data_IF_871306505513
#
_entry.id   IF_871306505513
#
_cell.length_a   1.000
_cell.length_b   1.000
_cell.length_c   1.000
_cell.angle_alpha   90.00
_cell.angle_beta   90.00
_cell.angle_gamma   90.00
#
_symmetry.space_group_name_H-M   'P 1'
#
loop_
_entity.id
_entity.type
_entity.pdbx_description
1 polymer ?
#
# COMPACT_ATOMS: atom_id res chain seq x y z
N UNK A 1 7.58 21.54 29.93
CA UNK A 1 8.33 20.01 28.83
C UNK A 1 9.02 21.54 27.52
N UNK A 2 8.25 22.60 27.42
CA UNK A 2 8.72 23.62 26.30
C UNK A 2 9.71 23.98 26.29
N UNK A 3 10.05 24.93 27.48
CA UNK A 3 11.44 24.98 28.07
C UNK A 3 12.68 24.00 27.84
N UNK A 4 12.65 23.05 28.03
CA UNK A 4 13.50 22.00 27.58
C UNK A 4 13.94 21.88 26.27
N UNK A 5 13.27 21.90 25.23
CA UNK A 5 13.51 21.61 23.87
C UNK A 5 14.13 22.94 23.84
N UNK A 6 14.09 24.35 24.22
CA UNK A 6 14.79 25.63 23.85
C UNK A 6 15.89 26.00 24.56
N UNK A 7 16.62 24.48 25.76
CA UNK A 7 17.51 24.99 26.40
C UNK A 7 17.40 25.38 27.78
N UNK A 8 16.39 25.44 28.01
CA UNK A 8 15.68 26.06 29.05
C UNK A 8 15.66 25.16 30.56
N UNK A 9 16.43 24.38 31.24
CA UNK A 9 16.59 23.71 32.16
C UNK A 9 15.71 24.05 33.41
N UNK A 10 15.44 24.65 33.71
CA UNK A 10 15.04 25.38 35.18
C UNK A 10 13.96 24.93 35.33
N UNK A 11 12.61 24.33 35.05
CA UNK A 11 11.92 23.39 35.23
C UNK A 11 12.33 21.83 35.14
N UNK A 12 13.52 21.55 35.09
CA UNK A 12 14.23 20.11 35.00
C UNK A 12 14.05 19.11 36.23
N UNK A 13 14.19 18.06 36.14
CA UNK A 13 14.35 17.28 37.10
C UNK A 13 15.06 16.32 36.95
N UNK A 14 16.76 15.75 38.12
CA UNK A 14 17.39 15.27 37.41
C UNK A 14 16.78 13.62 37.08
N UNK A 15 16.15 13.38 37.69
CA UNK A 15 15.46 12.11 37.76
C UNK A 15 15.59 11.43 35.64
N UNK A 16 14.79 12.61 35.00
CA UNK A 16 15.20 12.48 33.55
C UNK A 16 15.59 13.54 32.66
N UNK A 17 16.57 13.99 32.98
CA UNK A 17 17.35 15.55 32.43
C UNK A 17 18.58 15.41 32.69
N UNK A 18 19.41 14.90 31.42
CA UNK A 18 20.82 14.41 31.70
C UNK A 18 21.61 15.84 31.70
N UNK A 19 20.86 17.07 31.02
CA UNK A 19 21.52 18.39 31.02
C UNK A 19 21.89 18.67 32.59
N UNK A 20 21.02 18.40 33.10
CA UNK A 20 21.51 18.93 34.98
C UNK A 20 22.59 17.85 35.22
N UNK A 21 22.92 17.19 35.22
CA UNK A 21 24.37 16.44 35.64
C UNK A 21 25.22 16.97 34.23
N UNK A 22 24.85 16.72 33.01
CA UNK A 22 25.72 17.37 32.39
C UNK A 22 26.00 18.28 31.56
N UNK A 23 26.32 19.81 31.29
CA UNK A 23 25.41 20.75 30.74
C UNK A 23 26.41 20.47 29.17
N UNK A 24 26.76 19.40 28.87
CA UNK A 24 27.91 19.23 27.74
C UNK A 24 26.89 18.23 26.77
N UNK A 25 26.12 17.42 27.19
CA UNK A 25 25.45 16.56 26.71
C UNK A 25 24.65 16.89 25.17
N UNK A 26 24.22 16.11 24.41
CA UNK A 26 23.79 16.65 23.29
C UNK A 26 21.99 16.11 22.85
N UNK A 27 21.12 16.54 22.47
CA UNK A 27 19.83 16.72 22.44
C UNK A 27 19.82 15.21 21.66
N UNK A 28 19.48 14.09 21.90
CA UNK A 28 19.53 12.73 21.00
C UNK A 28 18.14 13.08 20.06
N UNK A 29 17.21 13.83 20.23
CA UNK A 29 16.03 13.85 19.62
C UNK A 29 15.96 14.85 18.31
N UNK A 30 16.99 15.93 18.95
CA UNK A 30 17.22 17.03 18.33
C UNK A 30 17.85 16.76 16.90
N UNK A 31 17.43 17.77 15.83
CA UNK A 31 18.79 17.61 14.75
C UNK A 31 19.74 18.79 15.41
N UNK A 32 21.16 17.97 14.86
CA UNK A 32 22.74 18.18 15.11
C UNK A 32 22.90 18.35 16.52
N UNK A 33 22.13 17.82 17.64
CA UNK A 33 22.29 17.53 18.81
C UNK A 33 22.16 18.80 19.63
N UNK A 34 21.73 20.09 19.59
CA UNK A 34 21.24 21.63 19.63
C UNK A 34 20.02 22.05 20.31
N UNK A 35 19.90 22.61 21.07
CA UNK A 35 18.47 23.00 20.99
C UNK A 35 17.76 23.89 20.60
N UNK A 36 16.53 23.43 20.20
CA UNK A 36 15.47 24.50 19.26
C UNK A 36 15.96 26.23 19.68
N UNK A 37 16.12 27.50 18.30
CA UNK A 37 16.78 28.31 18.60
C UNK A 37 15.15 29.56 17.81
N UNK A 38 14.32 28.83 17.37
CA UNK A 38 13.53 29.76 17.46
C UNK A 38 12.15 30.70 18.18
N UNK A 39 12.36 31.65 18.33
CA UNK A 39 11.31 32.29 19.41
C UNK A 39 10.08 32.06 19.28
N UNK A 40 10.41 32.74 18.14
CA UNK A 40 7.94 32.48 17.64
C UNK A 40 7.81 30.87 17.57
N UNK A 41 8.34 30.48 17.42
CA UNK A 41 8.30 28.78 17.18
C UNK A 41 7.78 28.73 18.81
N UNK A 42 8.93 29.08 19.74
CA UNK A 42 8.48 28.87 21.36
C UNK A 42 7.52 29.08 22.03
N UNK A 43 6.93 30.15 21.56
CA UNK A 43 6.04 31.46 21.95
C UNK A 43 4.25 30.96 21.52
N UNK A 44 4.81 29.96 20.48
CA UNK A 44 2.98 29.75 19.73
C UNK A 44 3.23 28.04 20.41
N UNK A 45 4.28 27.65 20.71
CA UNK A 45 4.05 26.44 21.52
C UNK A 45 3.76 26.84 22.66
N UNK A 46 4.60 27.30 23.55
CA UNK A 46 4.14 27.73 24.73
C UNK A 46 2.52 28.10 24.91
N UNK A 47 1.68 29.03 24.02
CA UNK A 47 0.56 29.63 23.78
C UNK A 47 -0.43 27.73 23.69
N UNK A 48 0.30 26.42 22.82
CA UNK A 48 -0.68 25.80 22.86
C UNK A 48 -0.82 24.45 24.10
N UNK A 49 0.75 24.75 24.58
CA UNK A 49 1.02 23.71 25.62
C UNK A 49 -0.25 24.58 27.02
N UNK A 50 0.46 25.96 26.83
CA UNK A 50 -0.27 26.35 28.27
C UNK A 50 -1.94 26.51 28.39
N UNK A 51 -2.61 27.03 27.07
CA UNK A 51 -4.08 27.02 26.79
C UNK A 51 -4.79 26.22 26.39
N UNK A 52 -4.49 24.98 25.89
CA UNK A 52 -5.15 23.73 25.46
C UNK A 52 -5.07 22.72 26.42
N UNK A 53 -3.01 22.19 26.77
CA UNK A 53 -2.70 21.16 27.14
C UNK A 53 -3.68 21.10 28.80
N UNK A 54 -2.88 22.38 29.34
CA UNK A 54 -3.52 22.67 30.97
C UNK A 54 -5.15 22.21 31.01
N UNK A 55 -6.25 22.95 30.54
CA UNK A 55 -7.41 22.15 30.42
C UNK A 55 -8.06 21.33 30.14
N UNK A 56 -7.00 20.03 29.27
CA UNK A 56 -7.25 19.19 29.05
C UNK A 56 -6.89 18.71 29.49
N UNK A 57 -5.23 18.30 30.79
CA UNK A 57 -4.54 17.35 31.18
C UNK A 57 -5.32 16.12 31.62
N UNK A 58 -6.45 16.68 32.74
CA UNK A 58 -7.11 15.72 33.52
C UNK A 58 -7.67 15.21 32.40
N UNK A 59 -8.33 14.97 31.02
CA UNK A 59 -8.57 13.75 29.92
C UNK A 59 -7.15 13.32 29.74
N UNK A 60 -6.17 13.86 29.44
CA UNK A 60 -5.30 12.94 28.88
C UNK A 60 -4.47 12.50 29.65
N UNK A 61 -4.33 12.56 31.05
CA UNK A 61 -4.35 11.92 32.40
C UNK A 61 -4.70 10.22 32.52
N UNK A 62 -5.82 10.54 31.66
CA UNK A 62 -7.27 9.52 31.85
C UNK A 62 -7.03 8.49 30.76
N UNK A 63 -6.03 8.40 29.95
CA UNK A 63 -5.66 8.18 28.58
C UNK A 63 -5.21 6.32 29.28
N UNK A 64 -5.76 6.07 29.69
CA UNK A 64 -6.01 3.98 30.00
C UNK A 64 -6.04 3.39 28.25
N UNK A 65 -5.04 2.21 28.74
CA UNK A 65 -4.49 2.06 27.15
C UNK A 65 -5.57 1.28 26.04
N UNK A 66 -5.47 2.36 25.27
CA UNK A 66 -6.43 2.16 23.56
C UNK A 66 -6.50 0.77 23.40
N UNK A 67 -5.14 0.08 23.44
CA UNK A 67 -4.57 -1.47 23.39
C UNK A 67 -5.89 -2.01 23.86
N UNK A 68 -6.42 -1.81 25.19
CA UNK A 68 -7.36 -2.90 25.96
C UNK A 68 -8.62 -2.91 25.46
N UNK A 69 -9.40 -2.12 24.95
CA UNK A 69 -10.15 -1.33 23.88
C UNK A 69 -10.65 -2.18 23.13
N UNK A 70 -9.50 -1.79 22.19
CA UNK A 70 -9.27 -2.67 20.48
C UNK A 70 -9.36 -4.05 21.35
N UNK A 71 -8.50 -4.26 21.96
CA UNK A 71 -8.83 -6.14 21.61
C UNK A 71 -9.93 -6.94 22.51
N UNK A 72 -10.83 -5.94 23.75
CA UNK A 72 -12.32 -6.06 23.73
C UNK A 72 -13.48 -5.92 22.55
N UNK A 73 -12.99 -4.89 21.84
CA UNK A 73 -13.52 -4.87 20.18
C UNK A 73 -13.37 -5.74 19.32
N UNK A 74 -12.06 -6.19 19.46
CA UNK A 74 -11.61 -7.15 18.02
C UNK A 74 -12.97 -9.02 19.07
N UNK A 75 -12.30 -9.20 20.12
CA UNK A 75 -13.47 -10.20 20.89
C UNK A 75 -14.52 -10.11 20.49
N UNK A 76 -15.27 -9.04 20.67
CA UNK A 76 -16.88 -8.42 20.19
C UNK A 76 -17.39 -8.82 19.04
N UNK A 77 -16.61 -8.49 18.11
CA UNK A 77 -16.87 -8.78 16.59
C UNK A 77 -16.64 -9.94 15.98
N UNK A 78 -15.50 -10.98 17.36
CA UNK A 78 -15.93 -12.35 16.76
C UNK A 78 -17.17 -12.61 17.27
N UNK A 79 -18.10 -12.55 17.86
CA UNK A 79 -19.21 -13.22 18.81
C UNK A 79 -20.17 -12.48 18.12
N UNK A 80 -20.22 -11.31 18.00
CA UNK A 80 -20.99 -10.44 17.11
C UNK A 80 -20.42 -9.49 16.06
N UNK A 81 -20.40 -10.20 14.80
CA UNK A 81 -20.22 -9.57 13.67
C UNK A 81 -20.84 -8.38 13.15
N UNK A 82 -20.63 -7.39 12.75
CA UNK A 82 -21.81 -6.16 12.15
C UNK A 82 -22.03 -6.74 11.01
N UNK A 83 -22.01 -7.78 9.91
CA UNK A 83 -22.63 -8.24 9.06
C UNK A 83 -24.21 -9.26 9.33
N UNK A 84 -23.92 -9.36 10.78
CA UNK A 84 -25.51 -9.65 11.65
C UNK A 84 -26.16 -9.01 12.09
N UNK A 85 -27.48 -9.54 11.99
CA UNK A 85 -28.20 -8.60 12.91
C UNK A 85 -28.60 -9.37 14.41
N UNK A 86 -28.31 -8.57 15.26
CA UNK A 86 -28.21 -9.04 16.74
C UNK A 86 -29.49 -8.42 17.62
N UNK A 87 -29.77 -7.17 17.25
CA UNK A 87 -30.44 -6.30 17.84
C UNK A 87 -31.77 -6.55 18.21
N UNK A 88 -32.83 -7.60 17.44
CA UNK A 88 -34.03 -7.42 17.79
C UNK A 88 -34.23 -8.23 19.11
N UNK A 89 -33.40 -8.76 19.98
CA UNK A 89 -33.87 -9.34 20.93
C UNK A 89 -32.35 -9.23 21.75
N UNK A 90 -32.45 -9.81 23.35
CA UNK A 90 -31.52 -9.64 23.96
C UNK A 90 -30.43 -10.35 23.79
N UNK A 91 -29.90 -11.20 22.43
CA UNK A 91 -29.13 -12.00 21.96
C UNK A 91 -27.35 -10.87 21.90
N UNK A 92 -27.71 -9.64 21.39
CA UNK A 92 -26.51 -8.69 21.69
C UNK A 92 -26.04 -8.60 22.67
N UNK A 93 -26.67 -8.65 23.92
CA UNK A 93 -26.45 -8.45 25.34
C UNK A 93 -25.96 -9.39 25.72
N UNK A 94 -26.43 -10.57 25.54
CA UNK A 94 -25.76 -11.99 26.11
C UNK A 94 -24.71 -12.44 25.20
N UNK A 95 -24.18 -12.07 23.58
CA UNK A 95 -23.08 -11.68 22.87
C UNK A 95 -21.78 -10.47 23.40
N UNK A 96 -22.18 -9.63 23.82
CA UNK A 96 -21.67 -8.70 25.20
C UNK A 96 -21.28 -9.25 26.22
N UNK A 97 -21.93 -9.34 26.90
CA UNK A 97 -21.94 -10.45 28.30
C UNK A 97 -20.76 -11.22 28.41
N UNK A 98 -21.03 -12.46 27.34
CA UNK A 98 -20.13 -13.32 27.08
C UNK A 98 -19.03 -12.62 26.86
N UNK A 99 -18.65 -11.86 25.96
CA UNK A 99 -17.58 -10.91 25.72
C UNK A 99 -16.58 -10.67 26.38
N UNK A 100 -17.22 -9.84 27.88
CA UNK A 100 -16.85 -9.66 28.79
C UNK A 100 -15.91 -10.36 29.61
N UNK A 101 -17.42 -11.41 30.04
CA UNK A 101 -16.40 -12.63 30.58
C UNK A 101 -15.67 -13.47 29.93
N UNK A 102 -15.40 -13.82 28.82
CA UNK A 102 -13.94 -14.38 28.33
C UNK A 102 -13.18 -13.90 28.07
N UNK A 103 -12.91 -11.88 28.37
CA UNK A 103 -11.95 -11.81 28.73
C UNK A 103 -11.63 -11.42 29.66
N UNK A 104 -12.04 -11.31 31.12
CA UNK A 104 -11.77 -11.25 32.18
C UNK A 104 -11.24 -13.08 32.46
N UNK A 105 -11.80 -14.11 32.32
CA UNK A 105 -11.96 -15.34 32.66
C UNK A 105 -11.18 -16.60 31.65
N UNK A 106 -11.23 -15.81 30.25
CA UNK A 106 -10.90 -16.56 29.67
C UNK A 106 -11.58 -17.55 28.83
N UNK A 107 -11.31 -18.58 28.36
CA UNK A 107 -12.62 -19.49 27.59
C UNK A 107 -13.29 -20.50 28.56
N UNK A 108 -13.22 -20.29 29.36
CA UNK A 108 -13.27 -21.30 30.99
C UNK A 108 -15.00 -20.42 31.06
N UNK A 109 -15.03 -19.22 30.96
CA UNK A 109 -16.25 -18.59 31.14
C UNK A 109 -17.56 -19.20 31.34
N UNK A 110 -17.18 -20.24 30.01
CA UNK A 110 -18.93 -20.99 29.75
C UNK A 110 -18.64 -22.04 31.11
N UNK A 111 -17.88 -22.31 31.48
CA UNK A 111 -17.75 -23.20 32.35
C UNK A 111 -18.32 -22.79 34.01
N UNK A 112 -17.54 -21.83 33.98
CA UNK A 112 -18.01 -21.21 35.51
C UNK A 112 -19.35 -20.80 35.44
N UNK A 113 -19.86 -20.18 34.01
CA UNK A 113 -21.50 -19.94 34.43
C UNK A 113 -22.52 -21.12 34.49
N UNK A 114 -21.95 -22.12 33.90
CA UNK A 114 -22.79 -23.69 34.28
C UNK A 114 -22.89 -23.85 35.54
N UNK A 115 -21.68 -23.65 36.22
CA UNK A 115 -21.43 -24.21 37.59
C UNK A 115 -22.35 -23.16 38.32
N UNK A 116 -22.37 -21.84 38.17
CA UNK A 116 -23.47 -21.09 39.02
C UNK A 116 -25.00 -20.67 39.06
N UNK A 117 -25.46 -21.64 38.02
CA UNK A 117 -26.54 -21.93 37.51
C UNK A 117 -26.88 -23.27 37.74
N UNK A 118 -25.98 -23.86 38.71
CA UNK A 118 -26.02 -25.52 38.96
C UNK A 118 -26.17 -26.91 37.95
N UNK A 119 -25.78 -26.11 36.73
CA UNK A 119 -25.90 -27.13 35.47
C UNK A 119 -24.12 -27.86 35.42
N UNK A 120 -24.64 -28.83 35.00
CA UNK A 120 -22.93 -29.59 34.62
C UNK A 120 -22.30 -28.59 33.27
N UNK A 121 -21.25 -28.47 33.53
CA UNK A 121 -20.72 -28.36 32.20
C UNK A 121 -20.36 -28.97 31.23
N UNK A 122 -20.14 -30.13 31.63
CA UNK A 122 -19.89 -31.16 30.70
C UNK A 122 -18.27 -31.27 30.30
N UNK A 123 -18.21 -32.60 29.76
CA UNK A 123 -16.62 -32.73 29.57
C UNK A 123 -16.17 -32.47 28.11
N UNK A 124 -16.90 -32.23 27.38
CA UNK A 124 -16.56 -31.69 25.95
C UNK A 124 -16.51 -29.86 25.79
N UNK A 125 -16.78 -29.40 26.80
CA UNK A 125 -16.92 -28.16 27.12
C UNK A 125 -15.73 -27.36 27.53
N UNK A 126 -15.55 -28.49 29.01
CA UNK A 126 -14.46 -28.30 29.28
C UNK A 126 -13.00 -28.55 28.44
N UNK A 127 -13.35 -29.51 27.88
CA UNK A 127 -11.69 -30.02 26.86
C UNK A 127 -11.78 -29.25 25.62
N UNK A 128 -12.99 -28.62 25.28
CA UNK A 128 -12.69 -27.06 24.24
C UNK A 128 -12.44 -25.78 24.86
N UNK A 129 -12.87 -25.51 25.89
CA UNK A 129 -12.22 -24.29 27.01
C UNK A 129 -10.83 -24.45 26.72
N UNK A 130 -10.29 -25.22 27.73
CA UNK A 130 -8.86 -25.52 27.44
C UNK A 130 -8.20 -25.83 26.80
N UNK A 131 -8.26 -26.45 25.53
CA UNK A 131 -7.71 -25.82 24.17
C UNK A 131 -8.17 -24.47 23.44
N UNK A 132 -8.70 -23.84 23.60
CA UNK A 132 -9.04 -22.92 22.77
C UNK A 132 -8.07 -21.71 23.97
N UNK A 133 -7.72 -22.10 25.12
CA UNK A 133 -7.04 -21.37 25.99
C UNK A 133 -5.62 -21.68 26.27
N UNK A 134 -5.07 -22.83 25.71
CA UNK A 134 -3.60 -23.53 25.17
C UNK A 134 -3.32 -22.49 23.51
N UNK A 135 -4.11 -22.77 22.76
CA UNK A 135 -4.15 -21.64 21.45
C UNK A 135 -3.53 -20.51 21.50
N UNK A 136 -4.46 -19.68 22.45
CA UNK A 136 -4.61 -18.44 22.99
C UNK A 136 -2.97 -17.83 23.23
N UNK A 137 -2.63 -18.85 24.32
CA UNK A 137 -1.10 -18.79 24.98
C UNK A 137 -0.62 -18.97 23.91
N UNK A 138 -0.37 -19.81 23.12
CA UNK A 138 0.59 -20.29 22.03
C UNK A 138 0.95 -19.25 20.94
N UNK A 139 0.08 -18.88 20.67
CA UNK A 139 -0.02 -17.13 19.68
C UNK A 139 0.37 -16.09 20.31
N UNK A 140 -0.16 -15.71 21.78
CA UNK A 140 0.34 -14.95 22.89
C UNK A 140 1.77 -14.63 22.63
N UNK A 141 2.88 -15.95 22.79
CA UNK A 141 3.63 -16.23 23.13
C UNK A 141 4.58 -16.08 21.32
N UNK A 142 3.95 -16.11 20.71
CA UNK A 142 4.66 -16.17 19.31
C UNK A 142 4.75 -14.90 19.06
N UNK A 143 3.64 -14.00 19.07
CA UNK A 143 3.69 -12.40 18.97
C UNK A 143 4.73 -11.89 19.57
N UNK A 144 5.53 -12.15 20.67
CA UNK A 144 6.25 -11.78 21.67
C UNK A 144 7.19 -11.98 20.98
N UNK A 145 7.52 -12.71 19.60
CA UNK A 145 8.67 -13.58 19.23
C UNK A 145 9.57 -12.06 18.01
N UNK A 146 11.10 -12.11 18.53
CA UNK A 146 11.14 -10.90 17.44
C UNK A 146 11.23 -11.52 15.80
N UNK A 147 11.13 -12.89 15.55
CA UNK A 147 10.18 -13.38 13.86
C UNK A 147 9.11 -12.46 13.80
N UNK A 148 7.98 -12.75 14.59
CA UNK A 148 6.50 -12.57 14.29
C UNK A 148 6.80 -10.57 14.19
N UNK A 149 7.37 -10.14 14.90
CA UNK A 149 7.80 -8.46 15.60
C UNK A 149 7.38 -7.78 14.05
N UNK A 150 9.31 -8.60 13.49
CA UNK A 150 9.89 -8.17 11.68
C UNK A 150 8.88 -8.66 11.09
N UNK A 151 8.33 -9.86 11.13
CA UNK A 151 6.85 -10.20 9.74
C UNK A 151 5.76 -8.79 9.73
N UNK A 152 5.24 -8.61 11.07
CA UNK A 152 4.18 -7.27 11.28
C UNK A 152 4.32 -6.48 10.89
N UNK A 153 6.10 -5.80 11.03
CA UNK A 153 6.29 -4.63 10.49
C UNK A 153 6.39 -4.57 8.67
N UNK A 154 6.75 -5.68 8.05
CA UNK A 154 7.23 -6.12 6.52
C UNK A 154 5.08 -5.85 5.91
N UNK A 155 4.68 -6.84 6.50
CA UNK A 155 3.66 -6.96 6.21
C UNK A 155 2.45 -5.54 6.38
N UNK A 156 3.03 -4.43 7.32
CA UNK A 156 2.90 -3.31 7.46
C UNK A 156 3.36 -2.63 6.13
N UNK A 157 4.35 -2.47 6.06
CA UNK A 157 5.21 -1.77 4.69
C UNK A 157 4.27 -2.38 3.91
N UNK A 158 4.49 -3.66 3.33
CA UNK A 158 3.90 -4.52 2.13
C UNK A 158 1.92 -3.70 2.02
N UNK A 159 1.64 -3.81 3.09
CA UNK A 159 -0.41 -3.41 2.71
C UNK A 159 -0.10 -1.79 2.82
N UNK A 160 0.65 -0.67 3.23
CA UNK A 160 1.04 0.32 3.32
C UNK A 160 1.38 0.71 1.44
N UNK A 161 1.99 0.16 0.72
CA UNK A 161 2.13 0.07 -0.59
C UNK A 161 1.12 -0.08 -1.54
N UNK A 162 0.08 -1.09 -1.03
CA UNK A 162 -0.85 -1.51 -1.53
C UNK A 162 -2.32 -0.92 -1.48
N UNK A 163 -1.78 -0.34 -0.20
CA UNK A 163 -3.25 0.71 -0.24
C UNK A 163 -2.58 1.91 -1.00
N UNK A 164 -1.43 2.36 -0.36
CA UNK A 164 -0.96 3.70 -1.53
C UNK A 164 -1.42 3.23 -3.23
N UNK A 165 -0.94 2.33 -2.96
CA UNK A 165 -1.54 1.79 -4.70
C UNK A 165 -3.07 1.90 -4.87
N UNK A 166 -3.88 1.53 -4.18
CA UNK A 166 -5.24 1.29 -4.11
C UNK A 166 -5.82 2.75 -4.27
N UNK A 167 -5.30 3.41 -3.61
CA UNK A 167 -5.98 5.25 -3.34
C UNK A 167 -5.53 5.86 -4.53
N UNK A 168 -4.20 5.40 -5.20
CA UNK A 168 -3.79 6.22 -6.83
C UNK A 168 -4.64 5.58 -7.55
N UNK A 169 -5.26 4.00 -7.74
CA UNK A 169 -5.93 3.74 -8.60
C UNK A 169 -7.58 4.46 -8.49
N UNK A 170 -7.90 4.61 -6.94
CA UNK A 170 -9.33 5.14 -6.53
C UNK A 170 -9.31 6.70 -6.81
N UNK A 171 -8.69 7.42 -7.45
CA UNK A 171 -8.32 9.15 -7.32
C UNK A 171 -8.91 9.57 -6.32
N UNK A 172 -8.81 11.03 -6.92
CA UNK A 172 -9.38 12.46 -5.74
C UNK A 172 -10.86 12.03 -5.31
N UNK A 173 -11.23 11.07 -4.48
CA UNK A 173 -12.53 10.67 -3.86
C UNK A 173 -12.92 11.33 -2.67
N UNK A 174 -11.67 11.73 -1.80
CA UNK A 174 -12.13 12.15 -0.73
C UNK A 174 -10.50 13.56 -0.33
N UNK A 175 -10.67 14.64 -1.06
CA UNK A 175 -10.16 15.81 -0.57
C UNK A 175 -11.35 16.76 0.37
N UNK A 176 -10.60 17.05 1.30
CA UNK A 176 -11.52 18.42 2.05
C UNK A 176 -11.85 18.79 1.45
N UNK A 177 -13.07 19.20 1.68
CA UNK A 177 -13.86 20.80 0.69
C UNK A 177 -14.60 20.45 -0.45
N UNK A 178 -14.63 19.21 -0.77
CA UNK A 178 -15.37 18.90 -2.39
C UNK A 178 -16.79 19.45 -1.80
N UNK A 179 -17.43 19.20 -1.47
CA UNK A 179 -18.50 19.77 -1.03
C UNK A 179 -19.06 20.98 -1.07
N UNK A 180 -18.74 22.27 -1.31
CA UNK A 180 -18.50 24.04 -1.03
C UNK A 180 -18.24 24.71 -1.71
N UNK A 181 -17.55 24.01 -2.97
CA UNK A 181 -17.29 24.69 -4.53
C UNK A 181 -18.42 24.19 -5.84
N UNK A 182 -19.44 25.06 -5.04
CA UNK A 182 -20.29 25.44 -6.37
C UNK A 182 -20.15 26.78 -7.26
N UNK A 183 -19.53 26.37 -7.89
CA UNK A 183 -19.23 27.10 -9.20
C UNK A 183 -18.60 26.82 -10.55
N UNK A 184 -18.25 26.10 -10.40
CA UNK A 184 -17.85 24.99 -11.98
C UNK A 184 -19.42 24.84 -12.73
N UNK A 185 -19.39 26.03 -13.41
CA UNK A 185 -20.53 25.94 -15.14
C UNK A 185 -20.21 24.81 -15.55
N UNK A 186 -21.46 23.98 -16.06
CA UNK A 186 -21.85 22.98 -16.83
C UNK A 186 -20.94 22.50 -17.87
N UNK A 187 -19.69 21.92 -18.00
CA UNK A 187 -19.18 20.98 -18.64
C UNK A 187 -18.79 19.89 -18.53
N UNK A 188 -20.24 18.99 -18.11
CA UNK A 188 -20.40 16.87 -18.10
C UNK A 188 -19.73 16.66 -19.16
N UNK A 189 -18.00 17.13 -19.96
CA UNK A 189 -17.73 16.19 -20.48
C UNK A 189 -18.24 14.29 -20.63
N UNK A 190 -18.67 13.96 -21.86
CA UNK A 190 -19.50 12.89 -22.11
C UNK A 190 -18.32 11.80 -21.82
N UNK A 191 -19.01 11.35 -21.00
CA UNK A 191 -18.38 9.62 -20.49
C UNK A 191 -18.26 8.62 -21.94
N UNK A 192 -16.67 8.77 -22.57
CA UNK A 192 -16.64 7.89 -23.74
C UNK A 192 -17.53 6.70 -23.90
N UNK A 193 -18.41 6.92 -24.56
CA UNK A 193 -19.29 5.67 -24.57
C UNK A 193 -18.29 4.68 -25.67
N UNK A 194 -18.12 3.37 -24.85
CA UNK A 194 -16.97 2.38 -25.07
C UNK A 194 -17.64 1.75 -26.17
N UNK A 195 -16.95 2.63 -27.81
CA UNK A 195 -17.21 1.55 -28.69
C UNK A 195 -16.88 0.26 -28.79
N UNK A 196 -18.16 -0.77 -29.32
CA UNK A 196 -18.74 -2.01 -29.51
C UNK A 196 -17.30 -2.09 -30.69
N UNK A 197 -16.08 -2.89 -30.35
CA UNK A 197 -15.54 -3.37 -31.92
C UNK A 197 -16.12 -4.37 -32.23
N UNK A 198 -16.62 -4.25 -33.39
CA UNK A 198 -17.37 -4.93 -34.78
C UNK A 198 -16.24 -6.34 -34.77
N UNK A 199 -16.70 -7.47 -35.27
CA UNK A 199 -15.55 -8.46 -34.99
C UNK A 199 -15.16 -8.37 -36.34
N UNK A 200 -14.94 -7.41 -37.48
CA UNK A 200 -14.90 -7.20 -38.95
C UNK A 200 -13.96 -6.35 -39.03
N UNK A 201 -13.37 -5.68 -38.06
CA UNK A 201 -11.82 -5.30 -38.48
C UNK A 201 -10.69 -5.64 -37.57
N UNK A 202 -9.90 -6.01 -38.87
CA UNK A 202 -8.73 -6.72 -38.07
C UNK A 202 -7.66 -5.51 -37.91
N UNK A 203 -7.70 -5.37 -36.23
CA UNK A 203 -6.55 -4.04 -35.98
C UNK A 203 -5.07 -5.08 -36.09
N UNK A 204 -3.91 -4.84 -36.28
CA UNK A 204 -2.81 -5.10 -36.22
C UNK A 204 -2.52 -5.43 -34.53
N UNK A 205 -2.36 -6.25 -34.10
CA UNK A 205 -1.84 -6.77 -32.83
C UNK A 205 -0.63 -6.91 -32.55
N UNK A 206 0.43 -5.87 -31.28
CA UNK A 206 1.21 -5.64 -31.13
C UNK A 206 1.43 -6.72 -29.36
N UNK A 207 2.80 -7.57 -29.36
CA UNK A 207 2.72 -8.51 -28.37
C UNK A 207 3.48 -7.32 -27.61
N UNK A 208 3.76 -6.97 -26.51
CA UNK A 208 5.01 -5.78 -25.79
C UNK A 208 4.31 -5.92 -24.51
N UNK A 209 5.90 -5.45 -23.95
CA UNK A 209 6.31 -5.64 -22.38
C UNK A 209 7.59 -4.54 -22.15
N UNK A 210 7.78 -4.46 -21.14
CA UNK A 210 8.50 -3.70 -20.64
C UNK A 210 8.77 -3.82 -19.18
N UNK A 211 10.85 -3.30 -19.56
CA UNK A 211 11.56 -3.80 -18.56
C UNK A 211 11.48 -2.38 -17.39
N UNK A 212 11.86 -2.41 -16.88
CA UNK A 212 11.47 -1.22 -15.65
C UNK A 212 12.64 -1.05 -13.95
N UNK A 213 12.98 0.21 -14.01
CA UNK A 213 14.11 0.03 -12.53
C UNK A 213 13.41 -0.54 -11.33
N UNK A 214 11.99 -0.93 -11.30
CA UNK A 214 11.45 -1.78 -10.35
C UNK A 214 9.68 -2.14 -10.18
N UNK A 215 9.06 -2.45 -9.48
CA UNK A 215 7.73 -2.22 -9.33
C UNK A 215 6.99 -1.31 -8.80
N UNK A 216 7.76 -0.08 -8.94
CA UNK A 216 6.57 1.11 -8.41
C UNK A 216 6.11 1.83 -9.81
N UNK A 217 5.04 1.95 -9.98
CA UNK A 217 4.41 3.16 -11.09
C UNK A 217 5.23 4.10 -11.51
N UNK A 218 5.86 4.81 -10.21
CA UNK A 218 6.95 6.01 -10.99
C UNK A 218 8.21 5.09 -11.43
N UNK A 219 8.31 3.78 -11.49
CA UNK A 219 10.16 3.52 -12.05
C UNK A 219 9.68 4.11 -13.23
N UNK A 220 11.11 4.23 -13.61
CA UNK A 220 11.82 4.42 -15.21
C UNK A 220 11.58 3.26 -15.98
N UNK A 221 11.13 2.97 -17.03
CA UNK A 221 11.45 2.36 -18.36
C UNK A 221 12.76 2.51 -18.77
N UNK A 222 13.14 1.06 -19.01
CA UNK A 222 14.85 0.84 -19.23
C UNK A 222 14.75 0.07 -20.50
N UNK A 223 13.77 -0.91 -20.53
CA UNK A 223 13.67 -1.29 -21.97
C UNK A 223 12.21 -1.39 -22.73
N UNK A 224 12.35 -1.23 -24.06
CA UNK A 224 10.32 -1.24 -24.84
C UNK A 224 10.61 -2.59 -25.80
N UNK A 225 9.87 -3.27 -25.62
CA UNK A 225 10.08 -4.88 -26.53
C UNK A 225 8.67 -4.68 -26.81
N UNK A 226 8.57 -4.85 -28.21
CA UNK A 226 6.93 -4.60 -29.07
C UNK A 226 7.48 -5.64 -30.05
N UNK A 227 6.43 -6.51 -30.52
CA UNK A 227 6.45 -7.46 -31.76
C UNK A 227 5.39 -7.63 -32.23
N UNK A 228 5.28 -8.37 -33.84
CA UNK A 228 4.31 -8.47 -34.13
C UNK A 228 4.74 -9.66 -35.16
N UNK A 229 3.76 -10.47 -36.16
CA UNK A 229 3.90 -11.25 -36.80
C UNK A 229 5.27 -10.63 -37.96
N UNK A 230 5.34 -9.27 -38.61
CA UNK A 230 6.25 -9.69 -39.30
C UNK A 230 7.45 -7.97 -39.11
N UNK A 231 7.26 -7.34 -37.68
CA UNK A 231 8.34 -6.26 -37.49
C UNK A 231 8.67 -6.84 -35.94
N UNK A 232 9.70 -6.14 -35.46
CA UNK A 232 9.92 -6.52 -33.97
C UNK A 232 10.62 -4.55 -33.50
N UNK A 233 10.28 -4.11 -32.49
CA UNK A 233 10.95 -2.94 -31.73
C UNK A 233 11.62 -3.26 -30.63
N UNK A 234 12.87 -3.18 -30.30
CA UNK A 234 13.50 -3.54 -28.74
C UNK A 234 14.33 -2.41 -28.54
N UNK A 235 14.27 -1.20 -28.02
CA UNK A 235 14.89 -0.19 -27.56
C UNK A 235 15.25 -0.07 -26.24
N UNK A 236 16.45 -0.01 -25.80
CA UNK A 236 17.00 0.22 -24.30
C UNK A 236 16.77 1.94 -23.84
N UNK A 237 16.47 2.20 -23.08
CA UNK A 237 15.97 3.68 -22.41
C UNK A 237 16.94 3.66 -21.36
N UNK A 238 17.69 4.55 -21.40
CA UNK A 238 18.44 5.39 -20.31
C UNK A 238 17.53 5.70 -19.37
N UNK A 239 17.64 5.02 -17.72
CA UNK A 239 17.19 5.65 -16.67
C UNK A 239 17.59 6.84 -15.85
N UNK A 240 16.93 7.67 -15.73
CA UNK A 240 17.17 8.34 -14.48
C UNK A 240 17.40 8.06 -13.09
N UNK A 241 16.55 6.98 -12.72
CA UNK A 241 16.76 6.15 -11.85
C UNK A 241 17.67 5.00 -11.76
N UNK A 242 17.93 4.94 -10.38
CA UNK A 242 19.23 3.44 -10.50
C UNK A 242 17.89 2.04 -10.49
N UNK A 243 18.08 1.16 -11.24
CA UNK A 243 17.82 -0.11 -11.08
C UNK A 243 17.93 -0.61 -10.01
N UNK A 244 17.00 -0.97 -9.13
CA UNK A 244 16.65 -1.67 -7.95
C UNK A 244 17.60 -3.11 -7.98
N UNK A 245 18.19 -3.97 -7.04
CA UNK A 245 18.68 -5.39 -6.99
C UNK A 245 18.03 -6.19 -7.84
N UNK A 246 17.00 -6.25 -6.93
CA UNK A 246 15.53 -6.61 -7.66
C UNK A 246 15.03 -7.13 -8.98
N UNK A 247 14.64 -5.62 -9.40
CA UNK A 247 14.98 -5.88 -10.95
C UNK A 247 16.10 -6.34 -11.44
N UNK A 248 16.72 -5.65 -11.68
CA UNK A 248 18.33 -5.96 -12.13
C UNK A 248 18.26 -8.01 -11.96
N UNK A 249 18.15 -8.81 -10.52
CA UNK A 249 17.99 -9.91 -10.82
C UNK A 249 16.90 -10.54 -11.79
N UNK A 250 16.36 -10.11 -12.48
CA UNK A 250 14.84 -10.05 -13.31
C UNK A 250 14.88 -10.12 -14.78
N UNK A 251 15.42 -9.06 -14.74
CA UNK A 251 15.51 -8.59 -16.04
C UNK A 251 17.10 -8.88 -16.56
N UNK A 252 18.28 -8.92 -15.97
CA UNK A 252 19.57 -9.05 -16.11
C UNK A 252 20.32 -7.75 -16.77
N UNK A 253 19.34 -6.64 -16.31
CA UNK A 253 19.88 -5.01 -16.78
C UNK A 253 20.44 -4.55 -15.62
N UNK A 254 21.83 -3.98 -15.81
CA UNK A 254 22.02 -2.94 -15.36
C UNK A 254 22.55 -1.57 -15.94
N UNK A 255 22.36 -0.51 -14.96
CA UNK A 255 23.36 1.13 -15.58
C UNK A 255 23.77 1.52 -14.43
N UNK A 256 25.69 1.71 -14.99
CA UNK A 256 26.47 2.62 -14.49
C UNK A 256 27.14 3.23 -15.05
N UNK A 257 27.95 4.31 -15.22
CA UNK A 257 28.73 5.43 -15.50
C UNK A 257 27.59 5.48 -16.65
N UNK A 258 26.37 6.09 -17.40
CA UNK A 258 26.10 6.14 -18.14
C UNK A 258 25.97 5.28 -19.21
N UNK A 259 25.95 4.08 -19.01
CA UNK A 259 26.45 2.55 -20.01
C UNK A 259 25.24 1.87 -19.35
N UNK A 260 24.62 1.40 -20.19
CA UNK A 260 23.25 0.08 -20.14
C UNK A 260 24.00 -1.36 -20.50
N UNK A 261 23.72 -2.17 -19.55
CA UNK A 261 24.57 -3.38 -19.53
C UNK A 261 23.00 -4.61 -19.59
N UNK A 262 23.28 -5.46 -20.55
CA UNK A 262 22.47 -6.66 -20.39
C UNK A 262 23.39 -8.10 -20.38
N UNK A 263 23.35 -8.68 -18.69
CA UNK A 263 24.32 -9.61 -18.81
C UNK A 263 25.71 -9.88 -18.67
N UNK A 264 25.66 -8.47 -17.89
CA UNK A 264 26.99 -8.19 -18.30
C UNK A 264 27.57 -7.37 -19.37
N UNK A 265 26.71 -8.04 -20.28
CA UNK A 265 27.29 -7.45 -21.72
C UNK A 265 27.08 -5.89 -22.37
N UNK A 266 27.72 -4.77 -22.40
CA UNK A 266 27.26 -3.34 -22.81
C UNK A 266 26.39 -3.95 -23.59
N UNK A 267 25.28 -2.80 -24.12
CA UNK A 267 24.05 -2.30 -25.17
C UNK A 267 23.56 -1.01 -25.03
N UNK A 268 23.88 -1.08 -26.04
CA UNK A 268 23.34 0.46 -26.75
C UNK A 268 22.01 0.92 -26.38
N UNK A 269 21.41 2.27 -25.77
CA UNK A 269 20.61 2.47 -24.66
C UNK A 269 20.93 4.05 -24.86
N UNK A 270 19.69 4.72 -25.48
CA UNK A 270 18.91 6.39 -25.56
C UNK A 270 18.23 7.23 -24.69
N UNK A 271 18.40 8.31 -25.04
CA UNK A 271 17.54 9.16 -24.27
C UNK A 271 16.21 8.54 -23.82
N UNK A 272 14.74 8.59 -23.29
CA UNK A 272 13.75 8.43 -23.24
C UNK A 272 12.91 8.96 -24.44
N UNK A 273 13.32 10.53 -24.91
CA UNK A 273 12.65 11.26 -25.73
C UNK A 273 12.86 10.49 -27.47
N UNK A 274 14.06 10.29 -28.15
CA UNK A 274 14.57 9.56 -28.81
C UNK A 274 13.75 8.48 -29.24
N UNK A 275 14.06 7.17 -27.82
CA UNK A 275 12.95 6.10 -27.80
C UNK A 275 11.88 6.14 -28.12
N UNK A 276 10.90 6.62 -27.23
CA UNK A 276 9.52 7.44 -27.65
C UNK A 276 9.37 7.75 -28.86
N UNK A 277 10.05 8.54 -29.06
CA UNK A 277 10.15 8.75 -31.15
C UNK A 277 10.14 7.96 -31.99
N UNK A 278 10.99 6.80 -31.42
CA UNK A 278 11.45 5.84 -32.39
C UNK A 278 10.09 4.80 -32.42
N UNK A 279 9.45 4.87 -30.83
CA UNK A 279 8.58 4.35 -30.71
C UNK A 279 7.12 4.30 -31.78
N UNK A 280 6.88 5.80 -31.73
CA UNK A 280 5.75 6.10 -32.55
C UNK A 280 5.65 5.92 -33.62
N UNK A 281 6.97 5.85 -34.11
CA UNK A 281 7.67 6.16 -35.33
C UNK A 281 7.15 4.41 -36.24
N UNK A 282 7.31 3.64 -35.37
CA UNK A 282 7.16 2.21 -35.35
C UNK A 282 5.78 1.58 -35.08
N UNK A 283 5.69 2.89 -34.43
CA UNK A 283 3.15 2.53 -35.00
C UNK A 283 2.66 3.06 -35.89
N UNK A 284 3.52 4.00 -36.01
CA UNK A 284 2.73 5.01 -37.61
C UNK A 284 2.92 4.20 -38.52
N UNK A 285 3.54 3.26 -39.00
CA UNK A 285 4.12 2.07 -40.07
C UNK A 285 2.68 1.33 -40.19
N UNK A 286 2.08 0.86 -39.25
CA UNK A 286 0.81 0.47 -39.35
C UNK A 286 -0.32 0.87 -40.14
N UNK A 287 -1.17 -0.06 -41.05
CA UNK A 287 -2.21 0.86 -41.82
C UNK A 287 -3.37 1.70 -40.85
N UNK A 288 -3.37 0.48 -40.12
CA UNK A 288 -4.18 0.84 -39.34
C UNK A 288 -3.83 1.13 -37.59
N UNK A 289 -4.94 1.86 -37.10
CA UNK A 289 -4.14 1.88 -35.42
C UNK A 289 -3.74 0.28 -34.51
N UNK A 290 -2.83 0.57 -33.97
CA UNK A 290 -2.52 -1.19 -33.65
C UNK A 290 -3.76 -1.50 -32.25
N UNK A 291 -3.88 -2.43 -31.86
CA UNK A 291 -4.19 -2.86 -30.36
C UNK A 291 -2.88 -3.72 -29.87
N UNK A 292 -2.58 -3.12 -28.42
CA UNK A 292 -1.14 -3.39 -28.19
C UNK A 292 -1.54 -4.28 -27.12
N UNK A 293 -1.05 -5.36 -26.48
CA UNK A 293 -1.27 -6.85 -25.66
C UNK A 293 -0.04 -7.09 -25.07
N UNK A 294 -0.33 -7.02 -23.46
CA UNK A 294 0.53 -7.47 -22.82
C UNK A 294 0.16 -8.30 -21.64
N UNK A 295 0.92 -8.99 -21.05
CA UNK A 295 0.86 -9.75 -19.70
C UNK A 295 0.16 -9.23 -18.35
N UNK A 296 -0.84 -8.74 -17.69
CA UNK A 296 -0.59 -8.00 -17.02
C UNK A 296 -0.69 -6.36 -16.85
N UNK A 297 -0.61 -5.99 -18.52
CA UNK A 297 -0.31 -4.90 -18.81
C UNK A 297 -1.16 -3.35 -17.92
N UNK A 298 -2.04 -3.70 -17.93
CA UNK A 298 -3.14 -2.74 -17.01
C UNK A 298 -2.81 -2.59 -16.10
N UNK A 299 -2.27 -3.37 -15.30
CA UNK A 299 -2.36 -3.16 -13.69
C UNK A 299 -1.02 -2.36 -13.91
N UNK A 300 0.68 -2.52 -14.50
CA UNK A 300 1.99 -2.25 -14.65
C UNK A 300 2.07 -1.47 -15.44
N UNK A 301 2.08 -1.51 -16.94
CA UNK A 301 2.89 -1.25 -18.02
C UNK A 301 2.14 -0.10 -18.47
N UNK A 302 1.12 -0.06 -18.37
CA UNK A 302 0.10 0.93 -19.11
C UNK A 302 0.16 2.36 -18.22
N UNK A 303 0.66 2.44 -16.89
CA UNK A 303 0.71 3.36 -15.83
C UNK A 303 2.19 4.08 -15.82
N UNK A 304 3.12 3.15 -16.13
CA UNK A 304 4.34 3.25 -16.33
C UNK A 304 4.79 4.02 -17.92
N UNK A 305 4.59 3.78 -18.72
CA UNK A 305 4.07 4.30 -19.94
C UNK A 305 3.62 5.85 -20.08
N UNK A 306 2.05 5.50 -19.52
CA UNK A 306 1.91 6.77 -19.57
C UNK A 306 2.35 8.20 -18.65
N UNK A 307 2.41 7.30 -17.55
CA UNK A 307 3.36 8.43 -16.48
C UNK A 307 4.84 8.85 -17.31
N UNK A 308 5.65 8.06 -18.68
CA UNK A 308 6.85 8.91 -19.15
C UNK A 308 6.22 9.42 -20.18
N UNK A 309 5.52 9.05 -21.09
CA UNK A 309 4.55 10.03 -22.13
C UNK A 309 4.54 11.68 -21.58
N UNK A 310 3.74 11.35 -20.93
CA UNK A 310 2.95 12.56 -20.15
C UNK A 310 3.88 13.39 -19.62
N UNK A 311 5.23 12.68 -18.52
CA UNK A 311 6.18 13.98 -18.67
C UNK A 311 6.91 14.51 -19.24
N UNK A 312 6.94 13.69 -20.62
CA UNK A 312 7.45 14.14 -22.02
C UNK A 312 6.88 14.51 -22.92
N UNK A 313 5.18 15.19 -22.43
CA UNK A 313 4.52 15.81 -23.39
C UNK A 313 4.07 14.79 -25.04
N UNK A 314 4.25 13.88 -24.91
CA UNK A 314 4.12 12.92 -26.34
C UNK A 314 2.56 12.31 -25.90
N UNK A 315 2.08 12.13 -24.82
CA UNK A 315 0.95 11.38 -24.69
C UNK A 315 -0.31 11.07 -25.55
N UNK A 316 -0.48 12.76 -26.19
CA UNK A 316 -1.38 13.02 -27.24
C UNK A 316 -1.07 12.72 -28.83
N UNK A 317 0.28 12.96 -29.07
CA UNK A 317 0.73 12.13 -30.58
C UNK A 317 0.99 10.90 -30.10
N UNK A 318 0.89 9.98 -29.46
CA UNK A 318 1.02 8.52 -28.93
C UNK A 318 -0.27 7.88 -29.75
N UNK A 319 -1.62 8.86 -28.79
CA UNK A 319 -3.17 8.10 -28.82
C UNK A 319 -3.10 8.52 -30.61
N UNK A 320 -2.29 9.12 -31.57
CA UNK A 320 -3.23 9.16 -32.24
C UNK A 320 -2.34 8.08 -33.73
N UNK A 321 -1.80 7.29 -32.96
CA UNK A 321 -1.25 6.00 -33.04
C UNK A 321 -1.15 4.46 -32.82
N UNK A 322 -2.34 4.74 -31.98
CA UNK A 322 -2.55 3.54 -31.43
C UNK A 322 -4.65 3.56 -30.72
N UNK A 323 -4.88 1.81 -30.81
CA UNK A 323 -6.42 2.32 -30.43
C UNK A 323 -6.64 1.55 -28.80
N UNK A 324 -5.84 0.76 -28.66
CA UNK A 324 -5.83 0.90 -27.08
C UNK A 324 -5.15 -0.89 -26.58
N UNK A 325 -5.57 -0.88 -25.20
CA UNK A 325 -5.03 -2.10 -24.62
C UNK A 325 -5.58 -3.19 -24.09
N UNK A 326 -4.83 -4.30 -24.27
CA UNK A 326 -5.84 -5.52 -24.08
C UNK A 326 -4.62 -6.08 -22.85
N UNK A 327 -5.88 -6.88 -22.00
CA UNK A 327 -4.53 -7.63 -21.17
C UNK A 327 -4.83 -8.92 -21.23
N UNK A 328 -4.21 -9.81 -21.29
CA UNK A 328 -3.95 -11.20 -21.62
C UNK A 328 -4.22 -11.77 -20.28
N UNK A 329 -3.89 -11.47 -19.28
CA UNK A 329 -4.20 -12.21 -17.87
C UNK A 329 -5.45 -12.20 -17.50
N UNK A 330 -5.77 -11.29 -17.90
CA UNK A 330 -7.84 -10.88 -17.74
C UNK A 330 -8.33 -12.12 -18.79
N UNK A 331 -8.27 -11.85 -20.27
CA UNK A 331 -8.24 -12.92 -21.00
C UNK A 331 -8.38 -14.21 -20.57
N UNK A 332 -7.19 -14.82 -20.22
CA UNK A 332 -6.85 -16.02 -19.87
C UNK A 332 -7.80 -16.87 -18.46
N UNK A 333 -8.20 -15.43 -17.49
CA UNK A 333 -8.99 -15.57 -16.23
C UNK A 333 -10.80 -15.90 -16.71
N UNK A 334 -10.73 -15.07 -17.72
CA UNK A 334 -12.01 -15.95 -18.60
C UNK A 334 -12.50 -16.65 -19.37
N UNK A 335 -11.29 -17.51 -20.18
CA UNK A 335 -11.21 -18.29 -20.94
C UNK A 335 -10.53 -19.88 -20.32
N UNK A 336 -10.27 -19.46 -18.87
CA UNK A 336 -9.55 -20.81 -17.83
C UNK A 336 -10.31 -20.26 -16.44
N UNK A 337 -11.16 -20.46 -16.23
CA UNK A 337 -11.71 -20.18 -14.90
C UNK A 337 -11.33 -21.27 -13.61
N UNK A 338 -10.98 -20.68 -12.62
CA UNK A 338 -10.27 -21.64 -11.68
C UNK A 338 -8.56 -22.58 -11.35
N UNK A 339 -8.19 -21.55 -12.40
CA UNK A 339 -7.07 -21.75 -12.17
C UNK A 339 -6.40 -21.54 -11.08
N UNK A 340 -5.33 -22.21 -10.44
CA UNK A 340 -4.34 -21.80 -9.24
C UNK A 340 -3.62 -20.86 -9.58
N UNK A 341 -2.64 -20.35 -10.69
CA UNK A 341 -2.12 -19.43 -11.42
C UNK A 341 -1.91 -18.67 -12.30
N UNK A 342 -1.83 -17.60 -12.75
CA UNK A 342 -1.93 -16.73 -14.06
C UNK A 342 -1.23 -16.14 -14.41
N UNK A 343 0.24 -16.98 -13.87
CA UNK A 343 1.29 -16.09 -14.05
C UNK A 343 1.86 -16.66 -15.36
N UNK A 344 2.45 -15.10 -16.38
CA UNK A 344 3.04 -16.07 -17.69
C UNK A 344 3.88 -17.00 -17.35
N UNK A 345 4.96 -17.22 -16.21
CA UNK A 345 5.35 -18.25 -16.29
C UNK A 345 5.14 -19.84 -15.49
N UNK A 346 3.73 -19.72 -15.39
CA UNK A 346 2.71 -20.84 -15.30
C UNK A 346 1.80 -20.82 -16.19
N UNK A 347 1.42 -20.26 -17.36
CA UNK A 347 0.87 -20.90 -18.52
C UNK A 347 1.78 -21.20 -19.36
N UNK A 348 2.60 -20.94 -19.68
CA UNK A 348 3.88 -21.40 -20.66
C UNK A 348 4.19 -22.96 -20.23
N UNK A 349 4.26 -23.09 -18.57
CA UNK A 349 4.13 -24.81 -17.95
C UNK A 349 3.07 -25.42 -18.61
N UNK A 350 2.07 -24.73 -18.63
CA UNK A 350 0.94 -25.71 -18.97
C UNK A 350 0.52 -25.92 -20.84
N UNK A 351 1.28 -24.97 -21.45
CA UNK A 351 0.48 -25.03 -22.80
C UNK A 351 1.96 -24.91 -23.64
#
# INVERSE_FOLDING_TARGET
MVGHIFGDHSFCNTKWCVFLENPLAKFSKLPYGKPLQNPELKKELDRIFNKKLSIQAEKLANLTSAQTNENLNQILATKAPKYKHYSASNSLSYRFSATVAQKNEGHRYVHEVHESMGLSPGNFTIKRATLMDKIRKKYSNLQKTRKYKRRRIELKSEKSNSNGIAEVLEGTTYESNIDIEDDITDQLEEIPTWKQITAEENFPIIVFDLETTGLSRQSDIVQIAAVTEYETFSAYVMPSKKITPQASDITKLTFFNGQMYYDEVPVESSPPFEVFTSLIAFLSKFPSKPTVVGHNIKTFDCHILYNQLNKLKMWDEFCLYFNGFIDTRILFRSEYPGRQSYKQCDLVSDF
#
